data_IF_293096138489
#
_entry.id   IF_293096138489
#
_cell.length_a   1.000
_cell.length_b   1.000
_cell.length_c   1.000
_cell.angle_alpha   90.00
_cell.angle_beta   90.00
_cell.angle_gamma   90.00
#
_symmetry.space_group_name_H-M   'P 1'
#
loop_
_entity.id
_entity.type
_entity.pdbx_description
1 polymer ?
#
# COMPACT_ATOMS: atom_id res chain seq x y z
N UNK A 1 4.61 41.65 15.16
CA UNK A 1 5.38 40.26 15.26
C UNK A 1 4.30 39.75 13.41
N UNK A 2 5.25 39.58 12.34
CA UNK A 2 4.76 39.57 11.06
C UNK A 2 5.61 37.97 10.92
N UNK A 3 4.48 37.30 10.77
CA UNK A 3 4.65 35.43 10.66
C UNK A 3 5.11 35.34 9.34
N UNK A 4 6.76 35.50 9.12
CA UNK A 4 7.02 35.17 7.83
C UNK A 4 6.38 34.31 7.15
N UNK A 5 5.59 34.85 6.17
CA UNK A 5 5.34 33.16 5.20
C UNK A 5 6.14 32.74 4.45
N UNK A 6 6.42 31.04 4.83
CA UNK A 6 7.51 30.13 4.26
C UNK A 6 6.98 30.51 2.56
N UNK A 7 7.58 30.81 1.83
CA UNK A 7 7.87 30.46 0.33
C UNK A 7 7.49 28.74 0.14
N UNK A 8 7.00 28.59 -0.48
CA UNK A 8 6.24 27.44 -1.06
C UNK A 8 7.74 26.76 -1.83
N UNK A 9 8.81 25.87 -0.91
CA UNK A 9 9.85 24.63 -1.71
C UNK A 9 9.38 24.64 -3.08
N UNK A 10 10.73 25.20 -3.97
CA UNK A 10 9.93 25.26 -5.63
C UNK A 10 10.23 23.45 -5.22
N UNK A 11 9.41 22.53 -6.11
CA UNK A 11 9.47 21.02 -6.28
C UNK A 11 10.76 21.00 -6.98
N UNK A 12 11.54 19.83 -6.54
CA UNK A 12 12.54 19.10 -7.13
C UNK A 12 11.86 18.55 -8.44
N UNK A 13 12.09 18.77 -9.25
CA UNK A 13 11.65 18.08 -10.63
C UNK A 13 12.99 18.38 -11.54
N UNK A 14 12.93 17.08 -12.44
CA UNK A 14 14.37 17.02 -13.62
C UNK A 14 13.95 17.83 -14.77
N UNK A 15 14.41 19.32 -14.97
CA UNK A 15 13.76 19.99 -15.93
C UNK A 15 15.26 19.64 -16.84
N UNK A 16 14.22 18.78 -17.67
CA UNK A 16 14.94 17.49 -18.77
C UNK A 16 14.52 18.17 -20.01
N UNK A 17 15.66 19.02 -20.72
CA UNK A 17 15.50 18.33 -22.08
C UNK A 17 16.80 17.38 -22.67
N UNK A 18 16.10 17.33 -23.61
CA UNK A 18 16.54 15.81 -23.99
C UNK A 18 16.20 15.46 -25.90
N UNK A 19 17.43 15.04 -25.98
CA UNK A 19 17.58 14.83 -27.50
C UNK A 19 17.09 13.35 -28.11
N UNK A 20 16.27 13.27 -28.74
CA UNK A 20 16.18 11.80 -29.68
C UNK A 20 17.26 11.46 -30.44
N UNK A 21 17.88 10.47 -30.06
CA UNK A 21 18.95 9.88 -31.27
C UNK A 21 19.01 8.41 -31.45
N UNK A 22 19.12 7.88 -32.46
CA UNK A 22 19.64 6.48 -32.89
C UNK A 22 21.17 6.48 -32.55
N UNK A 23 21.44 5.46 -31.79
CA UNK A 23 22.81 5.37 -31.20
C UNK A 23 22.98 3.71 -31.00
N UNK A 24 24.24 3.30 -31.84
CA UNK A 24 24.65 2.19 -32.13
C UNK A 24 25.05 1.17 -30.12
N UNK A 25 24.55 0.41 -30.25
CA UNK A 25 24.30 -0.62 -28.94
C UNK A 25 25.32 -0.64 -28.05
N UNK A 26 26.99 -0.86 -29.19
CA UNK A 26 28.00 -0.76 -28.76
C UNK A 26 28.65 0.74 -27.87
N UNK A 27 28.16 1.53 -28.26
CA UNK A 27 28.30 2.56 -27.57
C UNK A 27 27.47 2.63 -26.26
N UNK A 28 26.66 2.22 -25.85
CA UNK A 28 25.80 2.38 -24.73
C UNK A 28 26.46 1.35 -23.62
N UNK A 29 27.15 2.20 -22.22
CA UNK A 29 27.29 1.55 -21.41
C UNK A 29 26.19 1.45 -20.54
N UNK A 30 25.75 -0.36 -19.53
CA UNK A 30 24.84 -0.51 -18.46
C UNK A 30 25.99 -0.53 -17.36
N UNK A 31 25.20 -0.51 -16.19
CA UNK A 31 25.57 -0.40 -14.90
C UNK A 31 25.88 -1.94 -14.77
N UNK A 32 24.90 -2.85 -15.15
CA UNK A 32 24.78 -4.30 -14.61
C UNK A 32 25.34 -5.32 -15.89
N UNK A 33 26.06 -6.43 -15.64
CA UNK A 33 26.45 -6.85 -16.69
C UNK A 33 25.23 -7.86 -17.48
N UNK A 34 25.64 -8.70 -18.86
CA UNK A 34 24.26 -9.58 -18.73
C UNK A 34 24.13 -10.73 -18.22
N UNK A 35 25.38 -11.53 -17.78
CA UNK A 35 24.99 -12.46 -16.72
C UNK A 35 24.32 -12.43 -15.49
N UNK A 36 23.79 -10.98 -15.47
CA UNK A 36 22.95 -10.79 -14.09
C UNK A 36 21.29 -11.30 -14.02
N UNK A 37 21.01 -11.53 -15.45
CA UNK A 37 19.94 -11.89 -16.13
C UNK A 37 19.89 -13.63 -16.41
N UNK A 38 18.87 -13.72 -16.36
CA UNK A 38 18.62 -15.70 -17.18
C UNK A 38 18.24 -15.30 -18.43
N UNK A 39 19.22 -16.21 -19.22
CA UNK A 39 18.97 -16.03 -20.95
C UNK A 39 17.65 -16.15 -21.12
N UNK A 40 17.00 -17.11 -20.06
CA UNK A 40 15.69 -17.39 -20.64
C UNK A 40 14.91 -16.05 -20.71
N UNK A 41 15.08 -15.47 -19.65
CA UNK A 41 14.07 -14.70 -19.50
C UNK A 41 14.44 -13.10 -20.69
N UNK A 42 15.52 -13.07 -21.00
CA UNK A 42 16.13 -12.03 -22.04
C UNK A 42 15.77 -12.63 -23.20
N UNK A 43 15.52 -14.20 -23.92
CA UNK A 43 15.10 -13.96 -24.90
C UNK A 43 13.99 -14.70 -24.82
N UNK A 44 12.96 -14.25 -23.86
CA UNK A 44 11.56 -14.22 -24.22
C UNK A 44 11.26 -12.92 -24.06
N UNK A 45 11.61 -11.93 -23.19
CA UNK A 45 11.82 -10.67 -23.69
C UNK A 45 12.27 -10.39 -24.92
N UNK A 46 12.90 -10.80 -25.45
CA UNK A 46 13.54 -10.15 -26.92
C UNK A 46 12.64 -10.86 -27.90
N UNK A 47 11.79 -11.84 -27.75
CA UNK A 47 10.91 -12.43 -28.86
C UNK A 47 9.26 -11.24 -28.32
N UNK A 48 9.40 -11.22 -27.27
CA UNK A 48 8.06 -9.82 -27.18
C UNK A 48 8.61 -8.63 -27.86
N UNK A 49 9.57 -8.13 -27.89
CA UNK A 49 10.16 -6.67 -28.33
C UNK A 49 9.84 -6.69 -30.02
N UNK A 50 10.36 -8.45 -30.81
CA UNK A 50 10.08 -8.55 -32.27
C UNK A 50 8.50 -8.22 -32.35
N UNK A 51 8.02 -8.64 -31.59
CA UNK A 51 6.72 -8.30 -31.80
C UNK A 51 5.70 -6.92 -31.71
N UNK A 52 6.28 -6.60 -30.40
CA UNK A 52 5.42 -5.33 -29.96
C UNK A 52 6.17 -4.26 -30.25
N UNK A 53 7.81 -4.19 -30.48
CA UNK A 53 8.77 -3.07 -30.25
C UNK A 53 9.23 -2.81 -29.22
N UNK A 54 10.55 -2.08 -29.54
CA UNK A 54 11.60 -2.14 -28.37
C UNK A 54 11.06 -0.95 -27.62
N UNK A 55 11.09 -0.35 -25.95
CA UNK A 55 11.07 0.56 -25.63
C UNK A 55 12.04 1.58 -25.87
N UNK A 56 11.50 2.55 -25.89
CA UNK A 56 12.66 4.06 -25.70
C UNK A 56 13.37 3.81 -24.63
N UNK A 57 14.93 3.71 -24.59
CA UNK A 57 15.83 3.88 -23.36
C UNK A 57 15.98 5.41 -23.16
N UNK A 58 16.54 5.29 -22.07
CA UNK A 58 17.25 6.88 -21.68
C UNK A 58 18.92 6.67 -21.22
N UNK A 59 19.71 7.74 -21.56
CA UNK A 59 20.94 7.15 -21.76
C UNK A 59 21.19 9.12 -21.23
N UNK A 60 22.50 9.13 -20.65
CA UNK A 60 23.75 10.18 -20.45
C UNK A 60 24.80 10.44 -21.18
N UNK A 61 24.64 11.14 -22.31
CA UNK A 61 26.09 11.21 -22.71
C UNK A 61 27.21 11.91 -22.02
N UNK A 62 28.28 11.00 -21.99
CA UNK A 62 29.77 11.52 -21.72
C UNK A 62 30.62 12.37 -22.20
N UNK A 63 31.49 12.67 -21.77
CA UNK A 63 32.53 13.48 -22.16
C UNK A 63 33.19 12.53 -23.19
N UNK A 64 33.63 11.45 -23.24
CA UNK A 64 34.07 10.85 -24.34
C UNK A 64 33.36 9.89 -25.25
N UNK A 65 32.22 10.78 -25.35
CA UNK A 65 31.87 10.67 -26.45
C UNK A 65 30.56 9.05 -26.60
N UNK A 66 30.84 8.25 -25.07
CA UNK A 66 30.13 7.23 -25.22
C UNK A 66 28.62 7.63 -23.82
N UNK A 67 28.02 6.73 -24.09
CA UNK A 67 26.41 7.15 -23.32
C UNK A 67 26.31 5.77 -22.13
N UNK A 68 25.88 6.43 -21.33
CA UNK A 68 25.84 6.00 -19.97
C UNK A 68 24.33 5.37 -19.81
N UNK A 69 23.13 4.40 -19.98
CA UNK A 69 22.45 3.69 -19.77
C UNK A 69 21.52 4.34 -18.53
N UNK A 70 20.34 4.84 -18.71
CA UNK A 70 20.33 4.81 -16.73
C UNK A 70 19.41 4.38 -16.10
N UNK A 71 18.61 3.66 -17.24
CA UNK A 71 17.80 2.48 -16.11
C UNK A 71 17.28 1.69 -17.63
N UNK A 72 16.63 0.49 -16.80
CA UNK A 72 16.23 -0.70 -18.27
C UNK A 72 17.34 -1.44 -18.28
N UNK A 73 18.43 -2.02 -17.56
CA UNK A 73 19.62 -2.53 -17.78
C UNK A 73 19.20 -4.40 -18.75
N UNK A 74 18.15 -4.75 -17.90
CA UNK A 74 17.52 -6.16 -18.69
C UNK A 74 16.99 -5.74 -19.71
N UNK A 75 16.60 -4.59 -20.14
CA UNK A 75 15.33 -4.46 -21.56
C UNK A 75 16.62 -4.22 -22.41
N UNK A 76 17.72 -3.21 -22.32
CA UNK A 76 18.32 -3.18 -22.81
C UNK A 76 19.59 -4.54 -23.51
N UNK A 77 19.92 -5.46 -22.36
CA UNK A 77 20.13 -7.31 -22.86
C UNK A 77 19.25 -7.85 -23.77
N UNK A 78 18.06 -7.34 -23.27
CA UNK A 78 16.95 -8.46 -24.09
C UNK A 78 16.73 -7.81 -25.32
N UNK A 79 16.59 -6.26 -25.86
CA UNK A 79 17.03 -5.96 -27.36
C UNK A 79 18.53 -5.90 -27.90
N UNK A 80 19.93 -6.28 -27.32
CA UNK A 80 20.50 -7.17 -27.84
C UNK A 80 20.35 -8.33 -28.63
N UNK A 81 19.61 -9.31 -27.86
CA UNK A 81 19.40 -10.61 -28.36
C UNK A 81 18.02 -10.70 -29.28
N UNK A 82 17.36 -9.72 -29.29
CA UNK A 82 16.82 -9.68 -30.43
C UNK A 82 17.21 -9.28 -32.16
N UNK A 83 18.19 -8.67 -31.72
CA UNK A 83 19.19 -9.26 -33.03
C UNK A 83 19.62 -7.37 -33.51
N UNK A 84 19.08 -6.56 -32.67
CA UNK A 84 19.48 -5.08 -32.65
C UNK A 84 20.59 -4.40 -32.51
N UNK A 85 20.95 -3.39 -33.66
CA UNK A 85 22.65 -3.06 -33.37
C UNK A 85 22.54 -1.40 -33.14
N UNK A 86 21.04 -0.46 -33.14
CA UNK A 86 21.12 0.59 -32.90
C UNK A 86 19.80 0.52 -31.89
N UNK A 87 19.50 1.55 -31.28
CA UNK A 87 17.88 1.90 -30.70
C UNK A 87 18.04 3.52 -30.73
N UNK A 88 16.93 3.79 -30.73
CA UNK A 88 16.26 5.16 -30.80
C UNK A 88 15.94 5.66 -29.46
N UNK A 89 16.91 6.05 -28.66
CA UNK A 89 17.45 6.55 -27.23
C UNK A 89 16.82 7.88 -26.84
N UNK A 90 16.62 8.62 -25.84
CA UNK A 90 16.12 9.63 -25.22
C UNK A 90 17.75 10.41 -24.49
N UNK A 91 18.76 11.12 -25.46
CA UNK A 91 19.65 11.53 -25.01
C UNK A 91 19.80 12.59 -23.80
N UNK A 92 20.33 12.27 -22.54
CA UNK A 92 20.60 13.68 -21.66
C UNK A 92 21.83 13.78 -21.58
N UNK A 93 22.28 15.37 -20.85
CA UNK A 93 23.15 15.41 -20.26
C UNK A 93 23.34 16.15 -19.13
N UNK A 94 23.85 15.26 -18.18
CA UNK A 94 23.49 15.31 -16.63
C UNK A 94 24.72 15.35 -16.20
N UNK A 95 25.26 15.75 -15.15
CA UNK A 95 26.13 15.87 -14.06
C UNK A 95 26.01 13.98 -13.50
N UNK A 96 27.21 13.49 -13.19
CA UNK A 96 26.87 12.30 -12.76
C UNK A 96 25.92 12.37 -11.70
N UNK A 97 25.88 12.92 -10.46
CA UNK A 97 24.97 13.32 -9.44
C UNK A 97 23.27 13.27 -9.95
N UNK A 98 23.50 14.07 -10.75
CA UNK A 98 22.21 14.24 -11.71
C UNK A 98 21.44 13.16 -12.22
N UNK A 99 22.58 12.44 -13.12
CA UNK A 99 22.62 11.01 -14.07
C UNK A 99 22.01 10.05 -12.83
N UNK A 100 22.42 10.04 -11.52
CA UNK A 100 21.89 8.80 -10.43
C UNK A 100 20.41 9.05 -9.94
N UNK A 101 20.12 10.14 -9.96
CA UNK A 101 19.11 10.96 -9.44
C UNK A 101 18.21 10.08 -10.09
N UNK A 102 18.22 10.62 -11.53
CA UNK A 102 17.99 10.42 -12.42
C UNK A 102 17.13 8.81 -12.79
N UNK A 103 18.29 8.07 -12.72
CA UNK A 103 18.35 6.80 -12.60
C UNK A 103 17.77 6.01 -11.79
N UNK A 104 17.82 6.64 -10.35
CA UNK A 104 17.07 6.03 -9.32
C UNK A 104 15.61 6.36 -9.68
N UNK A 105 15.03 7.53 -9.94
CA UNK A 105 13.98 7.91 -10.08
C UNK A 105 12.88 7.32 -11.34
N UNK A 106 13.66 7.38 -12.41
CA UNK A 106 13.38 6.02 -13.81
C UNK A 106 13.13 4.29 -13.14
N UNK A 107 14.05 4.30 -12.74
CA UNK A 107 13.68 2.49 -11.68
C UNK A 107 12.69 2.65 -10.83
N UNK A 108 12.10 3.67 -10.22
CA UNK A 108 11.14 3.65 -9.35
C UNK A 108 10.10 3.81 -9.60
N UNK A 109 9.58 3.82 -11.49
CA UNK A 109 8.49 3.60 -11.86
C UNK A 109 8.19 2.44 -12.97
N UNK A 110 9.54 1.77 -12.76
CA UNK A 110 9.58 0.13 -13.75
C UNK A 110 7.88 -0.64 -12.66
N UNK A 111 7.82 -0.87 -13.06
CA UNK A 111 6.47 -2.03 -12.63
C UNK A 111 7.77 -3.06 -12.13
N UNK A 112 7.27 -4.06 -10.90
CA UNK A 112 7.86 -5.04 -10.46
C UNK A 112 9.09 -4.75 -9.37
N UNK A 113 8.73 -3.73 -8.93
CA UNK A 113 10.07 -3.49 -7.78
C UNK A 113 9.02 -4.14 -6.80
N UNK A 114 10.16 -4.77 -5.68
CA UNK A 114 9.87 -5.21 -4.17
C UNK A 114 9.71 -4.05 -3.72
N UNK A 115 9.23 -4.21 -2.36
CA UNK A 115 8.71 -3.14 -1.51
C UNK A 115 9.88 -2.08 -0.54
N UNK A 116 11.21 -3.75 -0.82
CA UNK A 116 12.52 -3.02 -0.12
C UNK A 116 13.14 -2.49 -0.90
N UNK A 117 13.17 -2.77 -2.08
CA UNK A 117 13.84 -2.30 -3.57
C UNK A 117 13.20 -0.98 -3.53
N UNK A 118 11.66 -0.68 -3.62
CA UNK A 118 10.92 0.58 -3.86
C UNK A 118 12.22 1.67 -2.44
N UNK A 119 12.02 1.44 -0.89
CA UNK A 119 12.09 1.62 0.09
C UNK A 119 13.89 2.25 -0.24
N UNK A 120 14.66 1.46 -0.35
CA UNK A 120 16.01 1.89 -0.80
C UNK A 120 16.07 2.78 -1.79
N UNK A 121 15.09 2.95 -2.73
CA UNK A 121 15.64 3.75 -3.90
C UNK A 121 14.74 5.14 -3.14
N UNK A 122 13.68 5.26 -2.92
CA UNK A 122 13.27 6.27 -2.35
C UNK A 122 14.11 6.81 -0.65
N UNK A 123 14.48 5.82 -0.41
CA UNK A 123 15.74 6.75 0.72
C UNK A 123 16.73 7.28 0.01
N UNK A 124 17.68 6.49 -1.43
CA UNK A 124 18.74 7.32 -1.50
C UNK A 124 18.62 8.78 -2.42
N UNK A 125 17.25 8.93 -2.91
CA UNK A 125 16.58 10.29 -3.51
C UNK A 125 16.57 10.99 -2.51
N UNK A 126 16.26 10.59 -1.30
CA UNK A 126 15.80 11.54 -0.22
C UNK A 126 17.25 11.97 0.50
N UNK A 127 18.36 11.01 0.64
CA UNK A 127 19.65 11.13 1.60
C UNK A 127 20.94 11.51 0.48
N UNK A 128 20.53 11.22 -0.52
CA UNK A 128 21.86 11.72 -1.27
C UNK A 128 21.93 12.79 -2.30
N UNK A 129 20.61 12.50 -2.63
CA UNK A 129 19.94 13.56 -3.71
C UNK A 129 19.38 14.49 -3.39
N UNK A 130 18.80 14.68 -1.80
CA UNK A 130 18.00 16.16 -1.26
C UNK A 130 16.59 15.95 -2.27
N UNK A 131 15.76 15.10 -2.57
CA UNK A 131 14.42 15.03 -3.13
C UNK A 131 13.59 15.56 -1.60
N UNK A 132 12.27 15.97 -1.60
CA UNK A 132 11.17 15.52 -0.52
C UNK A 132 10.32 14.15 -0.62
N UNK A 133 9.79 14.07 0.35
CA UNK A 133 8.84 13.03 0.03
C UNK A 133 7.48 13.38 -0.87
N UNK A 134 7.30 14.46 -0.82
CA UNK A 134 6.42 15.41 -1.80
C UNK A 134 6.60 15.18 -3.37
N UNK A 135 8.01 15.42 -3.47
CA UNK A 135 8.69 15.19 -4.82
C UNK A 135 8.79 14.02 -5.49
N UNK A 136 8.64 12.97 -4.30
CA UNK A 136 8.96 11.48 -5.07
C UNK A 136 7.53 11.01 -5.15
N UNK A 137 6.70 11.62 -4.63
CA UNK A 137 5.13 11.58 -4.83
C UNK A 137 5.03 12.05 -5.97
N UNK A 138 5.41 12.70 -6.37
CA UNK A 138 4.92 13.56 -7.55
C UNK A 138 5.89 13.00 -8.62
N UNK A 139 6.39 11.90 -8.82
CA UNK A 139 7.88 11.99 -9.27
C UNK A 139 7.18 10.36 -10.01
N UNK A 140 6.55 9.82 -9.11
CA UNK A 140 6.47 8.16 -9.22
C UNK A 140 4.86 8.20 -9.12
N UNK A 141 4.10 9.17 -8.98
CA UNK A 141 2.41 9.12 -9.18
C UNK A 141 1.92 8.26 -8.28
N UNK A 142 2.41 8.79 -6.94
CA UNK A 142 2.25 7.96 -5.33
C UNK A 142 1.80 9.00 -4.82
N UNK A 143 1.01 8.67 -3.52
CA UNK A 143 0.42 9.65 -2.52
C UNK A 143 2.02 10.08 -1.87
N UNK A 144 1.99 10.84 -1.40
CA UNK A 144 2.61 11.28 -0.13
C UNK A 144 2.66 10.29 0.97
N UNK A 145 1.41 9.70 1.39
CA UNK A 145 1.40 8.95 2.66
C UNK A 145 1.66 7.51 2.43
N UNK A 146 1.85 7.17 1.00
CA UNK A 146 2.55 5.82 0.53
C UNK A 146 4.02 6.11 0.30
N UNK A 147 4.76 7.16 -0.17
CA UNK A 147 5.90 7.17 -0.29
C UNK A 147 7.05 7.10 1.59
N UNK A 148 5.84 7.63 2.47
CA UNK A 148 6.11 7.60 3.94
C UNK A 148 6.20 6.22 4.26
N UNK A 149 5.07 5.81 4.18
CA UNK A 149 4.76 4.33 4.70
C UNK A 149 5.48 3.40 3.90
N UNK A 150 6.21 3.73 2.51
CA UNK A 150 7.48 2.60 1.96
C UNK A 150 8.81 2.97 2.98
N UNK A 151 9.20 4.31 2.81
CA UNK A 151 9.94 4.68 3.63
C UNK A 151 10.48 4.40 5.03
N UNK A 152 9.27 3.99 6.02
CA UNK A 152 9.14 3.40 7.08
C UNK A 152 9.24 1.92 7.31
N UNK A 153 9.45 1.12 6.41
CA UNK A 153 10.19 0.16 6.36
C UNK A 153 11.70 -0.16 6.66
N UNK A 154 12.33 0.73 6.08
CA UNK A 154 13.51 0.65 6.86
C UNK A 154 13.77 1.46 8.01
N UNK A 155 13.04 1.24 8.94
CA UNK A 155 13.04 1.27 10.12
C UNK A 155 12.47 0.38 11.25
N UNK A 156 12.47 -0.58 10.35
CA UNK A 156 12.13 -1.90 10.96
C UNK A 156 13.49 -2.31 11.38
N UNK A 157 13.49 -3.35 12.41
CA UNK A 157 14.88 -4.30 12.47
C UNK A 157 15.34 -5.23 11.62
N UNK A 158 16.75 -5.55 11.58
CA UNK A 158 17.30 -6.28 10.50
C UNK A 158 16.35 -7.49 9.92
N UNK A 159 16.04 -8.09 10.93
CA UNK A 159 14.62 -9.56 11.08
C UNK A 159 14.14 -9.47 10.52
N UNK A 160 13.24 -8.21 10.50
CA UNK A 160 12.04 -8.23 9.67
C UNK A 160 12.10 -7.98 8.42
N UNK A 161 13.23 -6.74 8.33
CA UNK A 161 13.44 -6.80 7.16
C UNK A 161 13.79 -7.77 6.15
N UNK A 162 14.51 -8.88 6.80
CA UNK A 162 14.90 -9.95 5.95
C UNK A 162 13.65 -10.60 5.45
N UNK A 163 12.26 -10.41 6.58
CA UNK A 163 11.38 -11.45 6.61
C UNK A 163 10.38 -10.93 5.15
N UNK A 164 10.48 -9.43 5.13
CA UNK A 164 10.26 -8.83 3.77
C UNK A 164 11.05 -9.32 2.18
N UNK A 165 12.12 -9.09 2.71
CA UNK A 165 13.08 -9.63 1.30
C UNK A 165 12.52 -10.70 0.90
N UNK A 166 12.49 -12.08 1.84
CA UNK A 166 12.53 -14.03 1.75
C UNK A 166 10.73 -13.24 1.01
N UNK A 167 10.23 -12.55 1.38
CA UNK A 167 8.50 -12.84 0.85
C UNK A 167 7.84 -13.42 1.97
N UNK A 168 8.25 -13.72 2.99
CA UNK A 168 7.55 -14.16 3.53
C UNK A 168 6.76 -13.21 4.98
N UNK A 169 6.73 -12.40 5.07
CA UNK A 169 6.13 -11.06 5.47
C UNK A 169 5.74 -10.27 4.86
N UNK A 170 4.60 -9.92 4.40
CA UNK A 170 4.56 -8.85 3.24
C UNK A 170 4.39 -7.16 4.11
N UNK A 171 4.59 -6.14 2.78
CA UNK A 171 4.81 -5.04 3.06
C UNK A 171 3.33 -4.07 4.18
N UNK A 172 2.04 -5.06 4.06
CA UNK A 172 1.10 -4.89 4.79
C UNK A 172 1.38 -4.52 5.87
N UNK A 173 1.91 -6.14 6.47
CA UNK A 173 2.27 -6.49 7.69
C UNK A 173 3.33 -5.94 7.98
N UNK A 174 4.30 -5.45 7.51
CA UNK A 174 5.84 -5.28 8.35
C UNK A 174 5.45 -3.56 8.49
N UNK A 175 4.22 -2.46 7.77
CA UNK A 175 3.87 -1.38 8.10
C UNK A 175 3.38 -1.46 9.81
N UNK A 176 2.27 -2.41 10.28
CA UNK A 176 1.98 -2.40 11.42
C UNK A 176 2.88 -2.14 12.65
N UNK A 177 4.12 -3.04 12.50
CA UNK A 177 5.56 -3.44 13.30
C UNK A 177 5.92 -2.08 13.50
N UNK A 178 6.13 -0.90 12.27
CA UNK A 178 6.36 0.19 12.63
C UNK A 178 6.44 1.01 13.92
N UNK A 179 5.54 0.92 14.05
CA UNK A 179 4.54 1.37 15.35
C UNK A 179 5.35 0.60 16.85
N UNK A 180 5.63 -0.69 16.82
CA UNK A 180 5.82 -1.45 17.95
C UNK A 180 7.33 -1.34 18.40
N UNK A 181 7.64 -1.36 19.54
CA UNK A 181 9.27 -1.27 20.02
C UNK A 181 9.96 -2.56 19.58
N UNK A 182 10.91 -1.87 18.79
CA UNK A 182 11.93 -3.02 18.39
C UNK A 182 12.11 -4.08 18.94
N UNK A 183 11.92 -4.39 20.34
CA UNK A 183 12.46 -5.79 21.18
C UNK A 183 11.19 -7.10 20.53
N UNK A 184 10.17 -6.19 20.70
CA UNK A 184 8.80 -6.38 19.82
C UNK A 184 8.26 -6.92 18.71
N UNK A 185 8.91 -6.13 17.65
CA UNK A 185 8.53 -6.42 16.25
C UNK A 185 8.58 -7.87 15.61
N UNK A 186 9.58 -8.91 15.89
CA UNK A 186 10.17 -9.90 15.15
C UNK A 186 9.31 -10.80 16.42
N UNK A 187 9.28 -10.48 17.48
CA UNK A 187 7.90 -11.86 18.03
C UNK A 187 6.56 -11.87 17.66
N UNK A 188 6.00 -10.26 17.54
CA UNK A 188 4.81 -10.20 16.29
C UNK A 188 4.96 -10.62 15.25
N UNK A 189 5.76 -10.41 14.28
CA UNK A 189 6.19 -10.87 13.09
C UNK A 189 5.84 -12.40 13.34
N UNK A 190 6.54 -13.14 14.07
CA UNK A 190 6.66 -14.13 13.91
C UNK A 190 5.12 -15.29 14.30
N UNK A 191 4.47 -14.62 15.31
CA UNK A 191 3.30 -14.92 15.79
C UNK A 191 1.84 -14.78 14.78
N UNK A 192 1.96 -13.88 13.85
CA UNK A 192 1.93 -13.40 12.80
C UNK A 192 2.03 -14.26 11.44
N UNK A 193 2.90 -14.87 11.31
CA UNK A 193 3.05 -15.66 10.07
C UNK A 193 2.88 -17.42 11.09
N UNK A 194 2.97 -17.59 12.06
CA UNK A 194 2.52 -18.65 12.79
C UNK A 194 0.85 -18.95 12.92
N UNK A 195 0.27 -17.93 12.82
CA UNK A 195 -1.12 -18.22 12.68
C UNK A 195 -2.04 -17.63 11.29
N UNK A 196 -1.38 -17.10 10.53
CA UNK A 196 -1.91 -16.61 8.89
C UNK A 196 -2.23 -15.47 9.47
N UNK A 197 -2.32 -14.43 10.45
CA UNK A 197 -3.06 -13.33 9.61
C UNK A 197 -3.07 -12.51 8.71
N UNK A 198 -4.02 -12.02 8.96
CA UNK A 198 -4.69 -10.94 7.78
C UNK A 198 -3.74 -9.96 8.23
N UNK A 199 -3.37 -8.89 6.75
CA UNK A 199 -3.31 -7.17 7.79
C UNK A 199 -3.90 -6.78 8.81
N UNK A 200 -5.50 -6.92 8.74
CA UNK A 200 -6.33 -6.48 9.12
C UNK A 200 -6.07 -7.42 10.72
N UNK A 201 -6.08 -8.29 10.79
CA UNK A 201 -5.50 -9.18 12.21
C UNK A 201 -4.12 -8.81 13.16
N UNK A 202 -3.62 -8.37 11.96
CA UNK A 202 -2.14 -7.86 12.63
C UNK A 202 -2.19 -6.52 12.86
N UNK A 203 -2.61 -5.68 12.77
CA UNK A 203 -3.52 -4.12 13.01
C UNK A 203 -4.34 -4.29 14.36
N UNK A 204 -5.20 -5.43 14.64
CA UNK A 204 -5.68 -5.55 15.71
C UNK A 204 -5.13 -5.88 17.24
N UNK A 205 -3.97 -6.53 16.53
CA UNK A 205 -3.19 -7.75 17.26
C UNK A 205 -2.23 -6.68 17.66
N UNK A 206 -1.52 -5.55 17.08
CA UNK A 206 -0.31 -4.28 17.32
C UNK A 206 -1.39 -3.41 17.80
N UNK A 207 -2.87 -3.10 17.60
CA UNK A 207 -3.45 -2.02 18.53
C UNK A 207 -3.51 -2.84 20.16
N UNK A 208 -3.98 -3.79 20.15
CA UNK A 208 -4.07 -5.01 21.28
C UNK A 208 -2.62 -4.62 22.09
N UNK A 209 -1.99 -5.11 21.78
CA UNK A 209 -0.16 -4.55 22.19
C UNK A 209 -0.48 -3.42 22.89
N UNK A 210 -0.07 -2.60 22.16
CA UNK A 210 -0.09 -0.67 21.93
C UNK A 210 -1.27 -0.20 22.92
N UNK A 211 -2.33 -1.11 23.70
CA UNK A 211 -3.40 -0.60 24.17
C UNK A 211 -3.16 -0.37 25.51
N UNK A 212 -3.12 -0.20 26.42
CA UNK A 212 -3.19 0.06 27.83
C UNK A 212 -4.23 -1.07 28.57
N UNK A 213 -4.12 -2.11 29.17
CA UNK A 213 -5.40 -2.92 29.71
C UNK A 213 -6.93 -2.54 29.99
N UNK A 214 -6.15 -1.88 30.80
CA UNK A 214 -7.72 -0.61 30.97
C UNK A 214 -8.33 -0.34 30.09
N UNK A 215 -7.86 0.55 29.17
CA UNK A 215 -8.40 1.04 28.01
C UNK A 215 -9.53 0.33 27.50
N UNK A 216 -8.59 -0.88 27.07
CA UNK A 216 -9.52 -1.92 26.04
C UNK A 216 -10.51 -2.24 27.36
N UNK A 217 -10.60 -2.56 28.52
CA UNK A 217 -11.51 -2.85 29.19
C UNK A 217 -12.81 -1.73 28.93
N UNK A 218 -12.33 -0.04 29.13
CA UNK A 218 -13.47 0.76 28.88
C UNK A 218 -13.66 0.33 27.49
N UNK A 219 -13.04 0.37 26.62
CA UNK A 219 -13.54 0.84 25.06
C UNK A 219 -14.87 -0.82 24.88
N UNK A 220 -14.48 -1.73 25.40
CA UNK A 220 -15.26 -3.20 25.83
C UNK A 220 -16.84 -2.68 26.47
N UNK A 221 -16.33 -2.32 27.81
CA UNK A 221 -17.65 -2.13 28.53
C UNK A 221 -18.59 -0.67 27.78
N UNK A 222 -17.95 0.15 27.09
CA UNK A 222 -18.91 1.26 26.87
C UNK A 222 -19.75 0.94 25.63
N UNK A 223 -18.75 -0.20 24.45
CA UNK A 223 -19.83 -0.30 23.67
C UNK A 223 -20.66 -1.79 23.98
N UNK A 224 -20.31 -2.53 25.00
CA UNK A 224 -21.44 -3.52 25.58
C UNK A 224 -22.49 -2.15 26.45
N UNK A 225 -21.87 -1.21 27.18
CA UNK A 225 -22.96 -0.53 28.06
C UNK A 225 -23.88 -0.07 26.45
N UNK A 226 -23.63 0.82 25.42
CA UNK A 226 -24.04 1.28 24.61
C UNK A 226 -25.11 0.11 23.41
N UNK A 227 -24.96 -0.64 23.35
CA UNK A 227 -25.48 -1.59 22.65
C UNK A 227 -26.41 -2.24 23.51
N UNK A 228 -26.19 -2.24 25.19
CA UNK A 228 -27.08 -3.03 25.81
C UNK A 228 -28.52 -1.93 26.50
N UNK A 229 -28.06 -0.22 26.09
CA UNK A 229 -29.08 0.85 26.28
C UNK A 229 -30.10 0.63 25.07
N UNK A 230 -29.38 0.51 23.53
CA UNK A 230 -30.31 0.33 22.01
C UNK A 230 -31.25 -0.77 22.27
N UNK A 231 -31.02 -2.24 22.96
CA UNK A 231 -31.93 -3.08 22.74
C UNK A 231 -32.73 -3.09 23.85
N UNK A 232 -32.50 -2.35 24.88
CA UNK A 232 -33.41 -2.04 25.79
C UNK A 232 -34.59 -0.71 25.74
N UNK A 233 -33.97 -0.04 24.71
CA UNK A 233 -34.83 0.97 24.21
C UNK A 233 -35.94 0.16 23.27
N UNK A 234 -34.88 -0.43 22.25
CA UNK A 234 -35.99 -1.16 21.35
C UNK A 234 -36.97 -2.13 22.01
N UNK A 235 -36.61 -3.34 22.69
CA UNK A 235 -37.75 -3.71 23.81
C UNK A 235 -39.14 -3.21 24.56
N UNK A 236 -38.46 -1.78 25.50
CA UNK A 236 -39.74 -1.01 25.95
C UNK A 236 -40.55 -0.67 25.00
N UNK A 237 -40.22 0.06 23.67
CA UNK A 237 -40.83 0.17 22.63
C UNK A 237 -41.79 -0.93 22.11
N UNK A 238 -41.11 -2.28 22.06
CA UNK A 238 -42.04 -3.55 21.78
C UNK A 238 -43.02 -2.84 22.73
N UNK A 239 -42.90 -3.41 23.82
CA UNK A 239 -43.84 -3.46 25.06
C UNK A 239 -44.68 -2.53 25.15
N UNK A 240 -43.75 -1.02 25.12
CA UNK A 240 -45.42 -0.02 24.63
C UNK A 240 -46.44 -0.40 23.89
N UNK A 241 -46.10 -0.91 22.45
CA UNK A 241 -46.86 -0.92 21.09
C UNK A 241 -47.49 -2.29 21.68
N UNK A 242 -46.41 -3.67 21.68
CA UNK A 242 -47.96 -4.48 21.83
C UNK A 242 -48.81 -4.58 23.27
N UNK A 243 -48.17 -3.70 24.28
CA UNK A 243 -48.64 -3.86 25.82
C UNK A 243 -48.80 -5.32 26.52
N UNK A 244 -47.32 -5.96 25.83
CA UNK A 244 -47.69 -6.98 26.54
C UNK A 244 -46.01 -7.59 27.10
N UNK A 245 -45.88 -8.37 27.74
CA UNK A 245 -44.37 -8.93 28.08
C UNK A 245 -43.45 -9.30 26.47
N UNK A 246 -42.43 -8.45 26.76
CA UNK A 246 -41.79 -8.55 25.64
C UNK A 246 -40.16 -9.39 26.03
N UNK A 247 -40.20 -10.55 25.62
CA UNK A 247 -38.42 -10.66 25.78
C UNK A 247 -37.36 -10.88 25.17
N UNK A 248 -35.97 -10.43 25.06
CA UNK A 248 -35.29 -10.73 23.88
C UNK A 248 -34.50 -11.38 24.73
N UNK A 249 -34.04 -12.24 23.82
CA UNK A 249 -32.65 -13.61 24.05
C UNK A 249 -31.41 -12.90 23.12
N UNK A 250 -30.52 -12.41 23.13
CA UNK A 250 -29.15 -12.59 22.19
C UNK A 250 -28.71 -11.11 21.90
N UNK A 251 -28.04 -10.68 21.25
CA UNK A 251 -27.08 -9.26 20.95
C UNK A 251 -27.37 -8.83 19.81
N UNK A 252 -27.25 -7.39 19.66
CA UNK A 252 -27.43 -6.38 17.59
C UNK A 252 -26.92 -7.20 16.84
N UNK A 253 -26.60 -8.09 16.64
CA UNK A 253 -26.28 -9.06 15.62
C UNK A 253 -27.63 -10.63 15.50
N UNK A 254 -27.68 -11.44 16.52
CA UNK A 254 -28.71 -12.28 16.33
C UNK A 254 -29.34 -11.97 17.66
N UNK A 255 -30.26 -12.61 17.34
CA UNK A 255 -31.25 -12.93 18.75
C UNK A 255 -32.38 -13.49 18.91
N UNK A 256 -32.94 -13.92 19.59
CA UNK A 256 -34.47 -13.89 19.42
C UNK A 256 -35.46 -13.36 20.04
N UNK A 257 -36.98 -12.80 19.76
CA UNK A 257 -37.73 -11.97 20.47
C UNK A 257 -38.58 -12.68 20.34
N UNK A 258 -39.21 -12.61 21.68
CA UNK A 258 -40.39 -13.63 22.87
C UNK A 258 -41.34 -12.67 22.88
N UNK A 259 -42.91 -12.71 22.45
CA UNK A 259 -43.62 -11.81 22.67
C UNK A 259 -44.86 -12.74 23.43
N UNK A 260 -45.42 -12.62 24.44
CA UNK A 260 -46.03 -13.11 25.18
C UNK A 260 -47.41 -12.50 25.23
N UNK A 261 -48.37 -13.67 24.84
CA UNK A 261 -49.96 -13.48 25.39
C UNK A 261 -50.46 -14.41 26.31
N UNK A 262 -51.30 -13.54 26.75
CA UNK A 262 -52.64 -14.37 27.83
C UNK A 262 -53.87 -14.40 28.04
N UNK A 263 -54.60 -13.68 26.92
CA UNK A 263 -55.29 -13.77 26.58
C UNK A 263 -56.03 -13.88 25.13
N UNK A 264 -57.21 -14.54 24.34
CA UNK A 264 -57.64 -14.47 22.95
C UNK A 264 -57.02 -13.19 22.27
N UNK A 265 -57.87 -12.10 23.68
CA UNK A 265 -57.70 -10.74 23.17
C UNK A 265 -56.60 -10.22 22.83
N UNK A 266 -55.15 -10.54 23.12
CA UNK A 266 -54.22 -10.41 22.75
C UNK A 266 -53.54 -10.87 21.67
N UNK A 267 -53.89 -12.07 21.04
CA UNK A 267 -53.82 -12.38 20.14
C UNK A 267 -54.77 -11.72 19.40
N UNK A 268 -55.86 -11.31 19.26
CA UNK A 268 -56.42 -10.39 18.31
C UNK A 268 -55.50 -9.19 17.73
N UNK A 269 -55.60 -8.14 19.10
CA UNK A 269 -54.47 -7.53 19.09
C UNK A 269 -53.20 -7.55 17.92
N UNK A 270 -52.67 -8.58 18.03
CA UNK A 270 -51.82 -8.94 17.15
C UNK A 270 -52.01 -8.75 15.94
N UNK A 271 -52.97 -9.80 15.67
CA UNK A 271 -53.57 -9.82 13.99
C UNK A 271 -53.82 -8.25 13.78
N UNK A 272 -54.68 -7.27 14.27
CA UNK A 272 -55.06 -6.43 13.61
C UNK A 272 -53.76 -5.51 13.62
N UNK A 273 -52.12 -5.81 14.02
CA UNK A 273 -50.96 -5.12 13.89
C UNK A 273 -50.57 -5.70 13.00
N UNK A 274 -50.77 -6.71 12.47
CA UNK A 274 -50.18 -7.51 11.20
C UNK A 274 -50.71 -7.06 10.36
N UNK A 275 -52.18 -6.69 10.15
CA UNK A 275 -53.16 -6.20 9.35
C UNK A 275 -53.01 -5.27 8.73
N UNK A 276 -52.47 -3.69 9.88
CA UNK A 276 -52.23 -2.99 9.61
C UNK A 276 -50.68 -2.42 8.68
N UNK A 277 -49.61 -3.41 8.81
CA UNK A 277 -48.63 -3.21 8.29
C UNK A 277 -48.97 -4.08 6.88
N UNK A 278 -50.02 -4.99 6.42
CA UNK A 278 -49.89 -5.44 5.27
C UNK A 278 -51.08 -4.30 4.61
N UNK A 279 -51.25 -3.94 5.23
CA UNK A 279 -51.72 -2.67 4.07
C UNK A 279 -51.07 -1.54 3.71
N UNK A 280 -49.94 -0.84 4.75
CA UNK A 280 -49.03 -0.06 4.48
C UNK A 280 -47.91 -0.52 3.22
N UNK A 281 -47.57 -2.35 2.74
CA UNK A 281 -47.31 -2.19 1.97
C UNK A 281 -47.76 -2.38 0.95
N UNK A 282 -49.29 -2.06 0.42
CA UNK A 282 -50.21 -2.11 -0.48
C UNK A 282 -50.26 -0.91 -1.18
N UNK A 283 -49.71 0.23 -0.85
CA UNK A 283 -49.95 1.27 -1.36
C UNK A 283 -48.66 1.88 -1.52
#
# INVERSE_FOLDING_TARGET
MVKKMNKPKRRKTFNIEYEKRTIPLSLIDADTSADAYSKKELRTRAAYFILNGIPEFSVNEKDDGRFHLLALDEDFYAAKESGETKLIVRVYKFSDKNAEAFSCAERLKKENLSAMEEAYLMQRLVKDYGFTQDDIAALVGKSRPAVANTLRLLTLIPEVIGLIESGRLSAGHARTLVRVPKEQQYALAEEAMKRGYSVREMERAVKAYLTPPEVLRQEKDAKASAKSAELKAFVERMRSVFRTKVSLIGNDKKGRIYIDYYSAEDLYRFEEFLDMIESYDRD
#
